data_IF_204045642027
#
_entry.id   IF_204045642027
#
_cell.length_a   1.000
_cell.length_b   1.000
_cell.length_c   1.000
_cell.angle_alpha   90.00
_cell.angle_beta   90.00
_cell.angle_gamma   90.00
#
_symmetry.space_group_name_H-M   'P 1'
#
loop_
_entity.id
_entity.type
_entity.pdbx_description
1 polymer ?
#
# COMPACT_ATOMS: atom_id res chain seq x y z
N UNK A 1 3.77 38.73 -3.53
CA UNK A 1 3.32 37.53 -3.35
C UNK A 1 3.39 37.30 -1.96
N UNK A 2 1.55 36.51 -1.61
CA UNK A 2 1.75 36.22 -0.40
C UNK A 2 2.01 34.79 -0.21
N UNK A 3 3.26 33.94 0.51
CA UNK A 3 3.59 33.10 0.77
C UNK A 3 1.97 32.20 1.58
N UNK A 4 1.52 31.14 0.43
CA UNK A 4 0.79 30.03 1.01
C UNK A 4 1.45 29.69 2.16
N UNK A 5 0.65 29.58 3.11
CA UNK A 5 1.14 28.69 4.74
C UNK A 5 0.79 27.35 4.11
N UNK A 6 2.41 26.95 4.04
CA UNK A 6 2.36 25.56 4.22
C UNK A 6 1.90 24.88 5.17
N UNK A 7 1.30 23.75 5.71
CA UNK A 7 0.63 23.14 6.22
C UNK A 7 1.21 22.60 7.29
N UNK A 8 3.02 22.31 6.90
CA UNK A 8 4.05 21.80 7.81
C UNK A 8 4.53 23.09 8.91
N UNK A 9 4.85 22.24 10.23
CA UNK A 9 5.74 23.48 11.04
C UNK A 9 6.96 24.22 10.24
N UNK A 10 8.03 22.88 9.51
CA UNK A 10 9.09 23.68 9.34
C UNK A 10 9.29 23.37 7.52
N UNK A 11 10.15 24.27 6.56
CA UNK A 11 10.12 23.79 5.26
C UNK A 11 10.89 22.46 4.82
N UNK A 12 11.67 22.57 5.58
CA UNK A 12 12.31 20.91 5.76
C UNK A 12 11.44 19.61 5.38
N UNK A 13 10.51 19.63 6.70
CA UNK A 13 9.21 19.05 6.97
C UNK A 13 8.61 18.53 5.71
N UNK A 14 8.26 20.05 5.30
CA UNK A 14 6.91 20.16 4.02
C UNK A 14 7.60 19.50 2.40
N UNK A 15 8.79 19.18 2.48
CA UNK A 15 9.84 18.96 1.55
C UNK A 15 10.33 17.46 1.29
N UNK A 16 10.05 17.63 2.76
CA UNK A 16 9.86 15.67 3.13
C UNK A 16 8.41 14.34 2.36
N UNK A 17 7.97 15.88 2.64
CA UNK A 17 5.95 14.89 2.70
C UNK A 17 6.00 15.67 0.94
N UNK A 18 6.22 16.66 0.35
CA UNK A 18 6.43 16.60 -0.79
C UNK A 18 7.08 15.48 -1.83
N UNK A 19 8.02 15.27 -1.02
CA UNK A 19 9.13 14.29 -1.96
C UNK A 19 8.20 12.42 -1.45
N UNK A 20 8.07 12.80 -0.60
CA UNK A 20 7.04 11.07 -0.61
C UNK A 20 5.63 11.13 -1.50
N UNK A 21 5.30 12.14 -1.53
CA UNK A 21 3.99 12.72 -2.44
C UNK A 21 4.79 11.81 -3.68
N UNK A 22 5.69 12.46 -4.27
CA UNK A 22 6.43 12.41 -5.86
C UNK A 22 6.62 11.15 -5.71
N UNK A 23 7.18 10.24 -4.56
CA UNK A 23 7.69 8.85 -4.95
C UNK A 23 6.18 8.12 -4.89
N UNK A 24 5.12 8.47 -3.98
CA UNK A 24 4.15 7.82 -3.71
C UNK A 24 3.84 8.08 -5.31
N UNK A 25 3.12 9.11 -5.83
CA UNK A 25 2.46 9.32 -6.61
C UNK A 25 3.54 8.53 -8.17
N UNK A 26 4.68 8.43 -8.51
CA UNK A 26 5.21 7.68 -9.34
C UNK A 26 5.25 6.40 -9.39
N UNK A 27 5.27 5.77 -7.97
CA UNK A 27 4.99 4.42 -7.74
C UNK A 27 3.56 3.82 -8.57
N UNK A 28 1.98 4.48 -8.22
CA UNK A 28 1.53 4.04 -8.29
C UNK A 28 1.23 4.74 -10.02
N UNK A 29 1.39 5.41 -10.53
CA UNK A 29 1.46 6.39 -11.53
C UNK A 29 1.49 4.84 -12.71
N UNK A 30 2.85 3.65 -12.34
CA UNK A 30 3.45 2.74 -13.00
C UNK A 30 2.54 1.63 -12.90
N UNK A 31 2.36 1.61 -11.21
CA UNK A 31 1.14 0.42 -11.02
C UNK A 31 -0.21 -0.01 -11.55
N UNK A 32 -0.56 0.60 -11.93
CA UNK A 32 -1.67 0.32 -12.73
C UNK A 32 -1.54 -0.28 -14.17
N UNK A 33 -0.99 0.37 -14.92
CA UNK A 33 -0.59 -0.71 -16.17
C UNK A 33 0.60 -1.51 -15.92
N UNK A 34 1.24 -1.83 -14.85
CA UNK A 34 2.02 -3.05 -14.99
C UNK A 34 1.50 -4.29 -15.27
N UNK A 35 0.63 -4.64 -14.70
CA UNK A 35 0.28 -6.31 -15.42
C UNK A 35 -0.34 -6.42 -16.95
N UNK A 36 -1.00 -5.00 -17.44
CA UNK A 36 -0.74 -4.52 -18.89
C UNK A 36 0.45 -5.07 -19.63
N UNK A 37 1.48 -4.29 -18.97
CA UNK A 37 2.82 -4.57 -19.60
C UNK A 37 3.26 -6.06 -19.97
N UNK A 38 2.98 -6.11 -18.43
CA UNK A 38 3.06 -8.04 -18.31
C UNK A 38 2.86 -8.52 -19.04
N UNK A 39 1.92 -8.81 -19.18
CA UNK A 39 1.06 -9.91 -20.59
C UNK A 39 1.47 -9.28 -21.60
N UNK A 40 1.76 -8.01 -22.22
CA UNK A 40 2.25 -7.46 -23.90
C UNK A 40 3.92 -8.27 -23.68
N UNK A 41 4.76 -7.87 -22.28
CA UNK A 41 6.03 -8.37 -22.72
C UNK A 41 6.10 -10.28 -22.51
N UNK A 42 4.93 -10.64 -21.94
CA UNK A 42 5.04 -12.29 -21.86
C UNK A 42 5.46 -13.27 -23.14
N UNK A 43 5.91 -13.70 -23.28
CA UNK A 43 6.03 -15.00 -24.30
C UNK A 43 5.82 -16.45 -23.73
N UNK A 44 5.19 -16.19 -22.43
CA UNK A 44 4.72 -17.70 -21.94
C UNK A 44 3.46 -18.02 -21.76
N UNK A 45 2.87 -19.23 -21.54
CA UNK A 45 1.97 -19.78 -21.59
C UNK A 45 0.66 -18.72 -20.96
N UNK A 46 -0.82 -18.14 -20.85
CA UNK A 46 -1.39 -17.30 -19.97
C UNK A 46 -1.15 -17.91 -18.50
N UNK A 47 -1.22 -19.45 -18.14
CA UNK A 47 -1.57 -19.53 -16.60
C UNK A 47 0.39 -19.28 -16.31
N UNK A 48 1.46 -19.08 -16.78
CA UNK A 48 2.22 -18.91 -16.28
C UNK A 48 2.90 -17.15 -16.30
N UNK A 49 2.32 -16.70 -16.99
CA UNK A 49 2.21 -15.19 -17.81
C UNK A 49 1.51 -14.88 -16.16
N UNK A 50 0.71 -15.30 -15.45
CA UNK A 50 -0.45 -15.07 -14.48
C UNK A 50 0.42 -15.09 -13.13
N UNK A 51 1.29 -16.60 -13.34
CA UNK A 51 2.16 -16.57 -12.08
C UNK A 51 3.53 -15.22 -12.06
N UNK A 52 3.48 -15.06 -12.89
CA UNK A 52 4.40 -13.94 -12.91
C UNK A 52 4.18 -12.64 -12.54
N UNK A 53 3.05 -12.61 -13.06
CA UNK A 53 2.44 -11.16 -12.42
C UNK A 53 2.50 -11.14 -11.38
N UNK A 54 2.15 -11.83 -10.61
CA UNK A 54 1.74 -11.92 -9.35
C UNK A 54 2.80 -11.61 -8.13
N UNK A 55 4.23 -12.63 -8.82
CA UNK A 55 5.78 -12.44 -8.55
C UNK A 55 6.31 -10.68 -8.83
N UNK A 56 5.94 -10.68 -9.63
CA UNK A 56 6.44 -9.10 -10.08
C UNK A 56 6.16 -7.91 -9.71
N UNK A 57 4.37 -8.08 -9.48
CA UNK A 57 3.93 -7.68 -8.46
C UNK A 57 3.88 -7.71 -6.91
N UNK A 58 4.42 -8.66 -6.49
CA UNK A 58 4.50 -8.99 -5.36
C UNK A 58 5.95 -9.17 -4.53
N UNK A 59 6.82 -8.73 -5.30
CA UNK A 59 8.29 -8.89 -4.98
C UNK A 59 8.59 -7.54 -4.13
N UNK A 60 8.72 -6.53 -4.61
CA UNK A 60 8.86 -5.10 -4.17
C UNK A 60 8.51 -5.18 -2.39
N UNK A 61 7.53 -5.76 -2.22
CA UNK A 61 6.29 -5.50 -1.27
C UNK A 61 7.29 -6.53 -0.37
N UNK A 62 7.33 -8.07 -0.16
CA UNK A 62 8.16 -8.62 0.18
C UNK A 62 9.81 -8.16 0.88
N UNK A 63 10.46 -7.90 -0.45
CA UNK A 63 11.74 -6.77 -0.52
C UNK A 63 11.97 -5.78 0.97
N UNK A 64 10.81 -5.07 0.83
CA UNK A 64 10.49 -4.18 1.36
C UNK A 64 10.33 -4.40 3.11
N UNK A 65 9.76 -5.64 3.20
CA UNK A 65 9.58 -5.85 4.37
C UNK A 65 10.11 -6.28 5.37
N UNK A 66 11.17 -6.99 4.73
CA UNK A 66 12.57 -7.83 4.94
C UNK A 66 13.75 -6.75 5.03
N UNK A 67 13.62 -6.08 4.24
CA UNK A 67 14.65 -4.79 4.26
C UNK A 67 14.41 -3.37 5.53
N UNK A 68 13.08 -3.62 5.88
CA UNK A 68 12.46 -2.08 6.44
C UNK A 68 13.53 -1.90 7.77
N UNK A 69 13.65 -2.90 8.84
CA UNK A 69 14.70 -3.36 9.90
C UNK A 69 15.71 -2.57 9.33
N UNK A 70 16.35 -2.93 8.56
CA UNK A 70 17.98 -2.88 7.87
C UNK A 70 18.08 -1.54 7.68
N UNK A 71 17.32 -0.58 6.64
CA UNK A 71 16.89 0.51 6.75
C UNK A 71 16.64 1.08 7.75
N UNK A 72 16.21 0.89 9.11
CA UNK A 72 15.85 1.88 9.94
C UNK A 72 17.46 1.59 10.67
N UNK A 73 17.76 0.47 11.03
CA UNK A 73 19.55 0.37 11.63
C UNK A 73 20.62 1.19 10.74
N UNK A 74 20.47 1.75 9.19
CA UNK A 74 21.46 2.08 8.57
C UNK A 74 21.53 3.71 8.89
N UNK A 75 20.15 4.04 9.40
CA UNK A 75 20.10 5.33 9.80
C UNK A 75 20.78 5.70 11.12
N UNK A 76 21.03 4.78 11.81
CA UNK A 76 22.37 4.93 12.97
C UNK A 76 23.66 5.31 12.72
N UNK A 77 23.83 4.65 11.18
CA UNK A 77 25.18 4.90 11.06
C UNK A 77 25.18 6.19 9.66
N UNK A 78 24.27 6.28 8.77
CA UNK A 78 24.31 6.97 7.90
C UNK A 78 23.00 8.11 7.88
N UNK A 79 23.69 9.24 7.55
CA UNK A 79 22.87 10.24 7.52
C UNK A 79 21.14 10.38 6.71
N UNK A 80 20.42 10.39 7.64
CA UNK A 80 18.33 9.86 7.29
C UNK A 80 18.36 10.33 5.62
N UNK A 81 18.65 11.76 5.71
CA UNK A 81 18.17 12.55 4.49
C UNK A 81 19.29 11.87 3.27
N UNK A 82 20.48 11.53 3.54
CA UNK A 82 21.19 10.56 2.32
C UNK A 82 20.36 9.58 2.19
N UNK A 83 19.87 8.11 3.45
CA UNK A 83 19.11 7.46 2.76
C UNK A 83 18.14 7.27 2.23
N UNK A 84 17.26 8.80 2.58
CA UNK A 84 16.03 8.34 1.58
C UNK A 84 16.42 9.71 0.40
N UNK A 85 17.21 10.16 0.08
CA UNK A 85 17.63 10.87 -1.25
C UNK A 85 18.54 9.60 -2.21
N UNK A 86 19.02 8.80 -1.41
CA UNK A 86 19.37 7.10 -2.22
C UNK A 86 18.02 6.43 -2.93
N UNK A 87 17.42 6.40 -2.15
CA UNK A 87 15.95 5.71 -2.12
C UNK A 87 15.01 6.10 -3.02
N UNK A 88 14.71 7.96 -3.38
CA UNK A 88 14.07 7.99 -4.52
C UNK A 88 14.93 7.81 -5.70
N UNK A 89 16.10 8.09 -5.94
CA UNK A 89 17.21 8.24 -6.45
C UNK A 89 17.51 7.15 -7.40
N UNK A 90 17.43 5.57 -6.76
CA UNK A 90 17.49 4.21 -7.32
C UNK A 90 16.30 3.79 -7.66
N UNK A 91 14.85 4.49 -7.07
CA UNK A 91 13.60 3.98 -7.05
C UNK A 91 13.79 5.02 -9.20
N UNK A 92 13.93 6.44 -9.41
CA UNK A 92 13.69 6.40 -10.45
C UNK A 92 14.65 6.24 -11.64
N UNK A 93 15.80 5.63 -11.02
CA UNK A 93 17.12 5.05 -12.12
C UNK A 93 16.16 3.62 -12.71
N UNK A 94 15.71 3.09 -11.42
CA UNK A 94 14.97 2.08 -11.99
C UNK A 94 13.57 2.05 -12.75
N UNK A 95 13.04 2.89 -12.69
CA UNK A 95 11.94 3.10 -13.22
C UNK A 95 11.83 3.26 -14.91
N UNK A 96 13.16 4.61 -15.08
CA UNK A 96 13.97 4.79 -16.36
C UNK A 96 14.21 3.66 -17.04
N UNK A 97 14.83 2.29 -16.36
CA UNK A 97 15.43 1.01 -17.01
C UNK A 97 14.33 0.21 -16.91
N UNK A 98 13.06 -0.12 -16.17
CA UNK A 98 11.71 -0.66 -16.60
C UNK A 98 11.39 -0.63 -18.12
N UNK A 99 11.43 1.04 -18.44
CA UNK A 99 11.05 1.59 -20.33
C UNK A 99 11.73 0.58 -20.79
N UNK A 100 12.79 -0.09 -21.05
CA UNK A 100 13.64 -0.66 -22.07
C UNK A 100 13.47 -2.46 -21.76
N UNK A 101 13.07 -3.22 -20.68
CA UNK A 101 13.07 -4.00 -20.46
C UNK A 101 11.86 -4.32 -21.23
N UNK A 102 12.45 -5.87 -21.86
CA UNK A 102 11.19 -6.79 -22.93
C UNK A 102 11.26 -8.11 -22.10
N UNK A 103 12.01 -8.28 -21.56
CA UNK A 103 12.26 -9.69 -20.38
C UNK A 103 11.47 -9.72 -19.15
N UNK A 104 10.73 -10.82 -19.04
CA UNK A 104 10.15 -10.86 -17.59
C UNK A 104 10.93 -10.93 -16.16
N UNK A 105 11.98 -12.10 -16.81
CA UNK A 105 12.82 -12.54 -15.38
C UNK A 105 13.68 -10.84 -14.93
N UNK A 106 13.92 -10.25 -16.21
CA UNK A 106 14.78 -8.83 -15.70
C UNK A 106 13.82 -7.89 -15.41
N UNK A 107 12.51 -7.95 -15.77
CA UNK A 107 11.59 -7.17 -14.82
C UNK A 107 11.74 -7.52 -13.67
N UNK A 108 11.34 -9.10 -13.38
CA UNK A 108 11.64 -9.65 -11.75
C UNK A 108 12.87 -8.82 -10.78
N UNK A 109 13.44 -9.19 -11.41
CA UNK A 109 15.11 -8.44 -10.84
C UNK A 109 14.67 -7.90 -10.81
N UNK A 110 14.76 -6.10 -11.50
CA UNK A 110 14.69 -5.22 -11.14
C UNK A 110 13.46 -4.68 -10.27
N UNK A 111 12.16 -5.29 -10.37
CA UNK A 111 11.32 -5.20 -9.02
C UNK A 111 11.97 -5.78 -8.02
N UNK A 112 12.55 -6.58 -7.58
CA UNK A 112 13.29 -6.99 -6.31
C UNK A 112 14.21 -6.20 -6.00
N UNK A 113 14.98 -5.75 -6.49
CA UNK A 113 16.18 -4.25 -6.72
C UNK A 113 15.07 -3.21 -6.01
N UNK A 114 13.78 -2.86 -6.54
CA UNK A 114 12.98 -1.83 -6.14
C UNK A 114 12.93 -2.00 -4.81
N UNK A 115 12.07 -3.44 -4.70
CA UNK A 115 11.75 -3.43 -3.04
C UNK A 115 12.90 -3.58 -1.76
N UNK A 116 14.64 -3.99 -2.27
CA UNK A 116 15.53 -3.66 -1.66
C UNK A 116 15.80 -2.28 -1.32
N UNK A 117 16.02 -1.33 -2.61
CA UNK A 117 15.96 -0.11 -2.55
C UNK A 117 14.87 0.95 -1.82
N UNK A 118 13.67 0.09 -1.80
CA UNK A 118 11.91 1.28 -1.47
C UNK A 118 11.73 1.72 -0.39
N UNK A 119 13.22 1.71 0.77
CA UNK A 119 12.71 2.12 2.22
C UNK A 119 12.36 3.51 2.29
N UNK A 120 11.70 4.25 1.42
CA UNK A 120 11.89 5.45 1.21
C UNK A 120 10.86 5.93 2.19
N UNK A 121 9.81 5.46 2.19
CA UNK A 121 8.39 5.70 3.30
C UNK A 121 9.47 6.18 4.76
N UNK A 122 9.86 4.54 5.23
CA UNK A 122 10.47 4.18 6.45
C UNK A 122 11.51 5.23 7.06
N UNK A 123 12.34 5.24 6.46
CA UNK A 123 13.14 6.62 6.27
C UNK A 123 12.80 8.27 6.10
N UNK A 124 11.85 8.03 5.07
CA UNK A 124 10.74 9.54 5.41
C UNK A 124 10.49 9.79 6.86
N UNK A 125 9.75 8.94 7.35
CA UNK A 125 8.95 8.88 8.79
C UNK A 125 9.93 9.24 9.99
N UNK A 126 11.47 8.75 9.35
CA UNK A 126 12.23 8.86 10.54
C UNK A 126 13.37 10.22 10.72
N UNK A 127 13.13 10.76 9.09
CA UNK A 127 13.51 12.32 8.96
C UNK A 127 12.64 13.09 9.31
N UNK A 128 10.70 12.82 9.43
CA UNK A 128 10.36 13.66 9.92
C UNK A 128 10.23 13.62 11.33
N UNK A 129 10.41 12.38 12.00
CA UNK A 129 10.42 12.69 13.23
C UNK A 129 11.68 13.01 13.94
N UNK A 130 12.76 13.73 13.36
CA UNK A 130 14.10 14.50 13.54
C UNK A 130 13.95 16.03 13.52
N UNK A 131 12.99 16.18 12.63
CA UNK A 131 13.07 17.55 11.95
C UNK A 131 11.79 18.32 13.20
N UNK A 132 11.22 17.58 13.33
CA UNK A 132 9.92 17.91 14.30
C UNK A 132 9.78 17.68 15.91
N UNK A 133 9.32 19.09 16.83
CA UNK A 133 9.44 18.28 17.88
C UNK A 133 8.20 18.09 18.73
N UNK A 134 8.61 17.10 19.68
CA UNK A 134 7.81 15.65 20.21
C UNK A 134 5.90 16.84 20.07
N UNK A 135 5.86 17.69 20.60
CA UNK A 135 4.25 18.21 20.75
C UNK A 135 4.12 18.63 19.62
N UNK A 136 4.40 18.25 18.04
CA UNK A 136 3.89 18.63 16.45
C UNK A 136 4.01 17.21 16.14
N UNK A 137 4.59 16.28 16.16
CA UNK A 137 5.36 14.93 15.70
C UNK A 137 3.92 14.40 15.17
N UNK A 138 3.02 14.21 16.00
CA UNK A 138 1.76 13.67 15.39
C UNK A 138 1.02 14.03 14.57
N UNK A 139 1.35 15.53 14.40
CA UNK A 139 0.53 15.83 13.21
C UNK A 139 1.44 16.35 12.06
N UNK A 140 2.36 16.01 11.79
CA UNK A 140 3.26 16.31 10.91
C UNK A 140 3.84 14.69 9.86
N UNK A 141 3.11 13.59 11.07
CA UNK A 141 3.37 12.45 11.00
C UNK A 141 2.17 12.23 9.69
N UNK A 142 1.12 12.59 10.79
CA UNK A 142 -0.48 12.48 9.99
C UNK A 142 -0.63 13.18 8.64
N UNK A 143 -0.26 14.64 8.34
CA UNK A 143 -0.21 15.00 7.31
C UNK A 143 1.19 14.64 6.26
N UNK A 144 2.37 13.55 6.55
CA UNK A 144 3.28 13.33 5.91
C UNK A 144 1.96 11.93 5.13
N UNK A 145 1.29 11.48 5.93
CA UNK A 145 0.64 10.25 5.20
C UNK A 145 -0.61 10.14 4.67
N UNK A 146 -1.00 12.15 4.95
CA UNK A 146 -2.10 12.25 3.60
C UNK A 146 -1.77 12.86 2.40
N UNK A 147 0.08 13.18 2.62
CA UNK A 147 0.47 13.69 1.36
C UNK A 147 1.00 12.42 0.24
N UNK A 148 1.25 11.50 1.40
CA UNK A 148 1.05 10.40 0.19
C UNK A 148 -0.35 8.92 -0.07
N UNK A 149 -0.95 9.29 0.67
CA UNK A 149 -2.43 8.75 0.00
C UNK A 149 -2.91 10.07 -1.06
N UNK A 150 -2.91 11.00 -1.36
CA UNK A 150 -3.25 11.65 -2.13
C UNK A 150 -2.01 11.60 -3.51
N UNK A 151 -1.46 11.04 -3.68
CA UNK A 151 -0.31 10.79 -4.62
C UNK A 151 -0.94 9.54 -5.12
N UNK A 152 -1.23 8.34 -4.21
CA UNK A 152 -1.74 7.52 -4.46
C UNK A 152 -3.39 7.32 -5.32
N UNK A 153 -3.73 8.08 -4.99
CA UNK A 153 -5.35 8.44 -5.45
C UNK A 153 -5.04 9.34 -6.98
N UNK A 154 -4.23 10.06 -7.34
CA UNK A 154 -4.25 11.20 -8.24
C UNK A 154 -3.70 10.38 -9.08
N UNK A 155 -2.83 9.15 -8.67
CA UNK A 155 -1.53 8.49 -10.04
C UNK A 155 -2.23 7.37 -10.96
N UNK A 156 -2.99 6.90 -10.43
CA UNK A 156 -3.49 5.36 -11.56
C UNK A 156 -4.26 6.44 -12.82
N UNK A 157 -5.26 7.10 -12.66
CA UNK A 157 -6.22 8.13 -13.76
C UNK A 157 -5.36 8.38 -14.50
N UNK A 158 -4.13 9.17 -14.02
CA UNK A 158 -2.82 9.83 -14.87
C UNK A 158 -2.53 8.79 -15.54
N UNK A 159 -1.78 7.55 -14.83
CA UNK A 159 -0.67 6.59 -15.38
C UNK A 159 -1.61 6.25 -16.62
N UNK A 160 -3.15 5.58 -16.17
CA UNK A 160 -4.12 4.58 -17.12
C UNK A 160 -3.96 6.00 -19.00
N UNK A 161 -4.25 7.01 -18.32
CA UNK A 161 -4.52 8.08 -19.40
C UNK A 161 -3.13 8.52 -20.42
N UNK A 162 -1.84 8.44 -19.39
CA UNK A 162 -0.65 9.06 -19.96
C UNK A 162 -0.27 7.51 -21.22
N UNK A 163 -0.70 6.20 -20.70
CA UNK A 163 0.03 5.42 -21.90
C UNK A 163 -1.08 5.36 -22.76
N UNK A 164 -2.31 6.06 -22.81
CA UNK A 164 -3.38 5.92 -23.94
C UNK A 164 -2.70 7.11 -25.09
N UNK A 165 -1.77 8.25 -24.59
CA UNK A 165 -1.30 8.84 -25.21
C UNK A 165 0.55 8.57 -25.39
N UNK A 166 0.96 8.18 -24.15
CA UNK A 166 2.51 7.69 -25.33
C UNK A 166 2.62 6.31 -25.32
N UNK A 167 2.33 5.27 -24.76
CA UNK A 167 2.35 3.96 -24.56
C UNK A 167 3.43 3.62 -23.31
N UNK A 168 3.74 2.45 -23.30
CA UNK A 168 4.37 2.11 -21.85
C UNK A 168 5.75 2.79 -21.71
N UNK A 169 6.61 2.57 -22.60
CA UNK A 169 7.77 3.20 -22.75
C UNK A 169 8.40 4.53 -22.23
N UNK A 170 7.28 5.33 -22.66
CA UNK A 170 7.46 6.72 -22.61
C UNK A 170 6.31 7.00 -21.06
N UNK A 171 5.56 6.23 -20.78
CA UNK A 171 4.77 6.30 -19.74
C UNK A 171 5.94 5.99 -18.18
N UNK A 172 6.74 4.78 -18.64
CA UNK A 172 8.22 4.22 -17.33
C UNK A 172 8.90 5.69 -17.43
N UNK A 173 9.36 6.45 -18.78
CA UNK A 173 10.29 7.65 -18.70
C UNK A 173 9.84 8.74 -17.63
N UNK A 174 8.18 9.39 -17.85
CA UNK A 174 7.70 9.98 -17.39
C UNK A 174 7.70 9.84 -15.85
N UNK A 175 7.35 8.65 -15.40
CA UNK A 175 7.49 8.28 -13.97
C UNK A 175 8.99 8.66 -13.09
N UNK A 176 9.98 7.83 -13.92
CA UNK A 176 10.95 8.39 -13.83
C UNK A 176 11.37 9.49 -13.61
N UNK A 177 11.30 10.32 -14.29
CA UNK A 177 11.36 12.01 -14.19
C UNK A 177 10.83 12.53 -13.09
N UNK A 178 9.96 12.66 -12.94
CA UNK A 178 9.39 12.04 -11.73
C UNK A 178 10.15 12.15 -10.33
N UNK A 179 10.21 11.35 -10.51
CA UNK A 179 11.34 10.93 -8.84
C UNK A 179 12.42 11.74 -9.37
N UNK A 180 13.11 12.37 -10.26
CA UNK A 180 14.11 12.94 -10.34
C UNK A 180 13.82 14.65 -9.85
N UNK A 181 13.03 15.03 -10.40
CA UNK A 181 12.63 16.19 -9.67
C UNK A 181 11.76 16.05 -8.07
N UNK A 182 11.74 15.19 -7.74
CA UNK A 182 11.49 15.51 -6.01
C UNK A 182 12.79 14.92 -5.62
N UNK A 183 13.69 13.85 -6.10
CA UNK A 183 15.00 13.53 -5.60
C UNK A 183 15.92 15.54 -5.68
N UNK A 184 15.43 15.86 -6.60
CA UNK A 184 16.42 17.28 -6.65
C UNK A 184 15.93 18.37 -5.67
N UNK A 185 14.22 18.47 -5.51
CA UNK A 185 13.51 19.33 -4.70
C UNK A 185 13.71 18.91 -3.53
N UNK A 186 14.17 17.78 -3.16
CA UNK A 186 14.61 17.25 -1.90
C UNK A 186 15.79 17.54 -1.32
N UNK A 187 16.86 17.00 -2.38
CA UNK A 187 18.13 17.64 -2.16
C UNK A 187 18.17 19.21 -1.43
N UNK A 188 17.66 19.67 -2.54
CA UNK A 188 18.06 21.47 -2.51
C UNK A 188 17.66 22.02 -0.86
N UNK A 189 16.49 21.39 -0.30
CA UNK A 189 15.43 22.04 0.46
C UNK A 189 15.35 21.49 1.60
N UNK A 190 15.84 20.17 2.36
CA UNK A 190 15.84 19.37 3.21
C UNK A 190 17.09 19.46 3.80
N UNK A 191 17.54 19.94 5.36
CA UNK A 191 18.48 20.35 5.74
C UNK A 191 18.75 18.78 6.48
N UNK A 192 20.20 18.47 6.19
CA UNK A 192 21.03 17.31 6.53
C UNK A 192 20.96 17.16 8.06
N UNK A 193 20.34 15.78 8.47
CA UNK A 193 20.66 16.10 10.02
C UNK A 193 21.46 14.75 10.16
N UNK A 194 22.23 14.64 11.87
CA UNK A 194 23.15 13.57 12.18
C UNK A 194 22.02 12.23 12.41
N UNK A 195 23.16 11.54 12.10
CA UNK A 195 22.68 9.73 13.05
C UNK A 195 21.84 9.72 13.89
N UNK A 196 20.63 8.90 13.56
CA UNK A 196 19.94 8.63 14.74
C UNK A 196 19.95 7.71 15.82
N UNK A 197 20.47 7.84 16.88
CA UNK A 197 20.77 6.48 18.24
C UNK A 197 19.05 5.66 18.42
N UNK A 198 19.52 4.42 17.30
CA UNK A 198 18.70 3.98 17.67
C UNK A 198 18.07 3.34 19.36
N UNK A 199 17.13 3.24 19.61
CA UNK A 199 16.11 3.18 20.31
C UNK A 199 16.13 1.48 20.79
N UNK A 200 16.32 0.78 21.82
CA UNK A 200 16.77 -0.32 21.88
C UNK A 200 15.08 -0.88 22.30
N UNK A 201 14.07 -1.62 21.64
CA UNK A 201 12.55 -1.70 22.14
C UNK A 201 12.56 -2.97 22.76
N UNK A 202 12.42 -3.19 23.93
CA UNK A 202 12.48 -4.46 24.66
C UNK A 202 10.79 -5.64 23.94
N UNK A 203 11.71 -6.62 23.73
CA UNK A 203 11.25 -7.69 23.18
C UNK A 203 9.66 -8.10 24.07
N UNK A 204 8.22 -7.88 24.05
CA UNK A 204 7.51 -8.00 24.52
C UNK A 204 7.03 -9.20 24.08
N UNK A 205 6.97 -10.84 24.43
CA UNK A 205 6.30 -11.82 24.21
C UNK A 205 4.93 -11.85 23.58
N UNK A 206 4.95 -12.50 22.19
CA UNK A 206 3.67 -12.21 21.63
C UNK A 206 2.65 -12.37 22.15
N UNK A 207 1.30 -12.05 22.52
CA UNK A 207 0.24 -12.79 23.44
C UNK A 207 -0.46 -12.70 22.18
N UNK A 208 -1.85 -13.69 22.27
CA UNK A 208 -2.37 -14.30 21.19
C UNK A 208 -2.99 -13.35 20.10
N UNK A 209 -4.20 -12.86 21.01
CA UNK A 209 -4.50 -11.70 20.76
C UNK A 209 -3.82 -10.81 19.66
N UNK A 210 -2.91 -10.17 19.64
CA UNK A 210 -1.48 -9.82 18.73
C UNK A 210 -1.58 -10.92 17.32
N UNK A 211 -1.11 -11.60 17.64
CA UNK A 211 -1.41 -12.87 16.76
C UNK A 211 -2.04 -12.72 15.22
N UNK A 212 -3.50 -12.78 16.03
CA UNK A 212 -4.64 -12.78 15.54
C UNK A 212 -5.19 -11.26 14.96
N UNK A 213 -4.48 -10.53 15.28
CA UNK A 213 -5.13 -9.20 14.93
C UNK A 213 -3.80 -9.00 14.03
N UNK A 214 -2.46 -9.01 13.57
CA UNK A 214 -1.68 -9.58 12.85
C UNK A 214 -2.29 -9.86 11.71
N UNK A 215 -2.99 -11.74 11.81
CA UNK A 215 -3.63 -12.35 10.74
C UNK A 215 -4.52 -11.54 10.13
N UNK A 216 -5.41 -10.80 10.76
CA UNK A 216 -6.18 -9.90 10.45
C UNK A 216 -6.26 -8.61 9.42
N UNK A 217 -5.19 -8.30 9.67
CA UNK A 217 -4.51 -6.71 9.38
C UNK A 217 -4.12 -7.66 7.57
N UNK A 218 -3.28 -8.59 7.64
CA UNK A 218 -2.98 -9.29 6.85
C UNK A 218 -3.78 -9.56 5.90
N UNK A 219 -4.64 -10.31 6.34
CA UNK A 219 -6.27 -10.48 5.28
C UNK A 219 -7.13 -9.19 4.56
N UNK A 220 -7.38 -8.41 5.51
CA UNK A 220 -7.32 -7.43 5.52
C UNK A 220 -6.58 -6.78 4.00
N UNK A 221 -5.57 -6.41 4.20
CA UNK A 221 -4.71 -5.80 3.25
C UNK A 221 -4.64 -6.68 1.99
N UNK A 222 -4.51 -8.32 2.15
CA UNK A 222 -4.87 -8.55 0.54
C UNK A 222 -5.92 -8.24 -0.35
N UNK A 223 -7.09 -8.09 0.78
CA UNK A 223 -8.83 -8.06 0.18
C UNK A 223 -8.61 -6.53 -0.97
N UNK A 224 -7.60 -5.51 -0.06
CA UNK A 224 -7.19 -4.58 -0.63
C UNK A 224 -6.38 -4.28 -1.65
N UNK A 225 -5.09 -5.10 -1.84
CA UNK A 225 -4.34 -5.28 -2.77
C UNK A 225 -4.34 -6.41 -3.89
N UNK A 226 -4.99 -7.49 -4.01
CA UNK A 226 -4.89 -8.33 -4.84
C UNK A 226 -5.73 -7.66 -6.25
N UNK A 227 -6.48 -7.30 -5.65
CA UNK A 227 -7.35 -7.14 -7.69
C UNK A 227 -6.40 -6.23 -8.84
N UNK A 228 -5.36 -5.06 -8.39
CA UNK A 228 -4.42 -4.35 -9.44
C UNK A 228 -3.94 -5.75 -10.33
N UNK A 229 -3.58 -7.07 -9.56
CA UNK A 229 -2.78 -7.96 -10.35
C UNK A 229 -3.93 -9.02 -11.14
N UNK A 230 -5.03 -8.63 -11.37
CA UNK A 230 -5.80 -9.52 -11.94
C UNK A 230 -6.89 -9.08 -12.67
N UNK A 231 -6.39 -7.00 -12.80
CA UNK A 231 -7.40 -6.30 -13.01
C UNK A 231 -7.67 -6.62 -14.58
N UNK A 232 -6.39 -6.73 -15.28
CA UNK A 232 -6.18 -7.12 -16.37
C UNK A 232 -7.46 -8.21 -17.29
N UNK A 233 -7.36 -9.20 -16.75
CA UNK A 233 -8.49 -10.65 -17.09
C UNK A 233 -9.11 -10.49 -16.34
N UNK A 234 -10.20 -9.64 -15.46
CA UNK A 234 -11.51 -9.48 -15.30
C UNK A 234 -11.74 -8.60 -16.11
N UNK A 235 -11.70 -7.50 -16.80
CA UNK A 235 -11.81 -6.24 -17.93
C UNK A 235 -11.67 -6.90 -19.02
N UNK A 236 -11.06 -8.54 -19.43
CA UNK A 236 -11.33 -9.12 -20.54
C UNK A 236 -12.15 -9.76 -20.79
N UNK A 237 -12.97 -10.67 -19.25
CA UNK A 237 -14.31 -10.78 -19.42
C UNK A 237 -15.21 -10.18 -19.41
N UNK A 238 -15.44 -8.90 -19.31
CA UNK A 238 -16.49 -7.40 -19.79
C UNK A 238 -15.90 -7.39 -21.16
N UNK A 239 -15.09 -7.69 -22.12
CA UNK A 239 -14.80 -7.97 -23.63
C UNK A 239 -13.99 -6.59 -24.10
N UNK A 240 -13.39 -5.64 -23.35
CA UNK A 240 -12.90 -4.58 -23.27
C UNK A 240 -11.54 -4.82 -24.45
N UNK A 241 -11.60 -3.95 -25.20
CA UNK A 241 -9.98 -3.75 -25.88
C UNK A 241 -8.99 -3.78 -24.95
N UNK A 242 -8.01 -3.88 -24.77
CA UNK A 242 -6.86 -3.41 -24.14
C UNK A 242 -6.75 -1.79 -23.91
N UNK A 243 -7.02 -0.63 -24.93
CA UNK A 243 -7.12 0.71 -24.33
C UNK A 243 -7.66 1.18 -23.55
N UNK A 244 -9.31 0.43 -23.88
CA UNK A 244 -10.40 1.26 -23.02
C UNK A 244 -9.79 0.43 -21.48
N UNK A 245 -9.83 -1.02 -21.58
CA UNK A 245 -9.95 -2.09 -20.03
C UNK A 245 -8.29 -1.07 -19.46
N UNK A 246 -7.24 -0.45 -19.84
CA UNK A 246 -6.08 0.16 -19.16
C UNK A 246 -7.01 1.75 -18.63
N UNK A 247 -7.88 2.31 -19.35
CA UNK A 247 -8.52 3.58 -19.00
C UNK A 247 -9.87 3.20 -17.28
N UNK A 248 -10.06 2.03 -17.83
CA UNK A 248 -11.59 1.51 -16.82
C UNK A 248 -10.44 1.14 -15.58
N UNK A 249 -9.35 0.30 -15.86
CA UNK A 249 -8.41 0.15 -14.61
C UNK A 249 -7.70 0.93 -13.60
N UNK A 250 -7.55 2.80 -14.08
CA UNK A 250 -7.05 3.83 -13.87
C UNK A 250 -8.70 4.14 -12.94
N UNK A 251 -9.87 3.95 -13.52
CA UNK A 251 -10.96 4.40 -12.95
C UNK A 251 -11.42 3.54 -11.88
N UNK A 252 -11.53 2.36 -12.14
CA UNK A 252 -11.92 1.63 -11.30
C UNK A 252 -10.67 1.78 -9.87
N UNK A 253 -9.38 2.05 -9.69
CA UNK A 253 -8.58 2.23 -8.61
C UNK A 253 -8.64 3.21 -8.29
N UNK A 254 -8.96 4.55 -9.05
CA UNK A 254 -9.07 5.54 -8.19
C UNK A 254 -10.09 5.46 -7.10
N UNK A 255 -11.48 5.01 -7.88
CA UNK A 255 -12.83 5.06 -7.51
C UNK A 255 -12.85 4.55 -5.94
N UNK A 256 -12.27 3.07 -6.12
CA UNK A 256 -11.99 2.01 -4.80
C UNK A 256 -11.17 2.55 -3.85
N UNK A 257 -10.41 3.37 -4.00
CA UNK A 257 -8.98 4.35 -3.35
C UNK A 257 -9.67 5.52 -2.81
N UNK A 258 -10.77 6.15 -3.38
CA UNK A 258 -11.81 7.21 -2.67
C UNK A 258 -13.09 6.32 -1.64
N UNK A 259 -12.84 5.41 -2.19
CA UNK A 259 -13.91 4.67 -0.86
C UNK A 259 -13.05 3.97 0.70
N UNK A 260 -11.94 3.12 0.01
CA UNK A 260 -10.99 3.35 0.70
C UNK A 260 -11.01 4.42 2.12
N UNK A 261 -10.39 5.69 1.46
CA UNK A 261 -10.09 6.84 2.59
C UNK A 261 -11.16 7.15 3.47
N UNK A 262 -12.67 7.19 2.29
CA UNK A 262 -13.51 7.77 3.14
C UNK A 262 -14.22 6.77 3.98
N UNK A 263 -14.01 5.77 4.06
CA UNK A 263 -14.74 4.25 4.66
C UNK A 263 -13.71 4.42 6.16
N UNK A 264 -12.38 4.41 5.73
CA UNK A 264 -11.47 4.24 7.24
C UNK A 264 -11.43 5.62 7.84
N UNK A 265 -11.75 6.57 7.35
CA UNK A 265 -12.03 7.81 7.98
C UNK A 265 -13.25 7.86 8.56
N UNK A 266 -14.84 7.66 8.02
CA UNK A 266 -15.81 7.51 8.47
C UNK A 266 -16.04 6.69 9.66
N UNK A 267 -15.38 5.55 10.10
CA UNK A 267 -15.89 4.26 10.24
C UNK A 267 -14.85 4.63 11.67
N UNK A 268 -13.45 5.06 11.45
CA UNK A 268 -12.86 4.80 12.37
C UNK A 268 -13.28 6.48 13.26
N UNK A 269 -13.42 7.59 13.01
CA UNK A 269 -14.26 8.52 13.85
C UNK A 269 -15.17 8.48 14.25
N UNK A 270 -16.09 7.93 13.59
CA UNK A 270 -18.11 7.60 14.63
C UNK A 270 -17.91 6.29 15.45
N UNK A 271 -16.77 5.32 15.14
CA UNK A 271 -17.24 3.95 16.09
C UNK A 271 -16.62 4.33 17.10
N UNK A 272 -17.65 4.29 18.47
CA UNK A 272 -17.33 4.36 19.71
C UNK A 272 -16.32 3.04 20.59
N UNK A 273 -15.47 3.35 20.97
CA UNK A 273 -14.71 1.99 21.59
C UNK A 273 -14.66 1.13 21.90
N UNK A 274 -15.96 0.93 22.68
CA UNK A 274 -16.79 -0.13 23.63
C UNK A 274 -17.93 -1.40 22.49
N UNK A 275 -18.01 -0.58 21.33
CA UNK A 275 -18.62 -0.83 20.27
C UNK A 275 -17.39 -1.68 19.22
N UNK A 276 -16.36 -1.77 19.21
CA UNK A 276 -15.20 -2.43 18.24
C UNK A 276 -15.42 -3.39 18.07
N UNK A 277 -15.79 -4.36 19.07
CA UNK A 277 -15.76 -5.40 18.79
C UNK A 277 -16.73 -6.20 17.49
N UNK A 278 -18.28 -5.51 18.13
CA UNK A 278 -19.45 -5.89 17.49
C UNK A 278 -18.95 -5.51 16.10
N UNK A 279 -18.30 -3.91 15.76
CA UNK A 279 -18.22 -3.46 14.45
C UNK A 279 -17.31 -4.39 13.51
N UNK A 280 -16.05 -4.63 14.16
CA UNK A 280 -14.94 -5.48 13.78
C UNK A 280 -15.59 -6.78 12.96
N UNK A 281 -16.09 -7.65 13.85
CA UNK A 281 -17.22 -8.72 13.10
C UNK A 281 -18.18 -8.22 12.08
N UNK A 282 -18.97 -7.26 11.77
CA UNK A 282 -19.78 -6.82 11.04
C UNK A 282 -18.79 -6.22 9.98
N UNK A 283 -18.02 -5.65 9.99
CA UNK A 283 -17.43 -5.09 9.12
C UNK A 283 -16.33 -6.59 8.23
N UNK A 284 -15.93 -7.29 8.89
CA UNK A 284 -15.38 -8.09 8.57
C UNK A 284 -16.12 -9.44 7.46
N UNK A 285 -17.29 -9.67 8.26
CA UNK A 285 -18.64 -10.41 7.65
C UNK A 285 -19.11 -9.43 6.51
N UNK A 286 -19.31 -8.31 6.09
CA UNK A 286 -19.63 -7.28 5.05
C UNK A 286 -18.89 -7.74 4.00
N UNK A 287 -17.43 -7.41 4.30
CA UNK A 287 -16.49 -7.38 3.41
C UNK A 287 -16.18 -9.07 3.13
N UNK A 288 -16.58 -10.17 3.41
CA UNK A 288 -16.42 -11.37 3.09
C UNK A 288 -18.02 -10.84 2.22
N UNK A 289 -18.75 -10.95 2.34
CA UNK A 289 -20.04 -11.14 1.40
C UNK A 289 -19.98 -10.52 0.30
N UNK A 290 -19.28 -8.85 0.39
CA UNK A 290 -19.50 -8.15 -0.90
C UNK A 290 -18.25 -8.70 -2.45
N UNK A 291 -17.14 -8.87 -1.37
CA UNK A 291 -16.20 -9.87 -1.94
C UNK A 291 -16.75 -11.14 -2.62
N UNK A 292 -17.59 -12.28 -2.29
CA UNK A 292 -18.15 -13.07 -2.52
C UNK A 292 -19.55 -12.42 -3.92
N UNK A 293 -20.02 -11.10 -3.55
CA UNK A 293 -20.95 -10.55 -4.58
C UNK A 293 -20.25 -10.16 -5.68
N UNK A 294 -18.70 -9.71 -5.94
CA UNK A 294 -17.94 -9.62 -6.84
C UNK A 294 -18.32 -10.56 -8.06
N UNK A 295 -18.85 -11.81 -7.96
CA UNK A 295 -18.54 -12.53 -8.79
C UNK A 295 -19.58 -12.38 -9.39
N UNK A 296 -21.19 -11.83 -8.92
CA UNK A 296 -22.29 -11.43 -9.82
C UNK A 296 -22.25 -10.20 -10.32
N UNK A 297 -21.18 -9.45 -11.37
CA UNK A 297 -20.87 -8.80 -11.77
C UNK A 297 -21.04 -8.47 -13.24
N UNK A 298 -22.18 -8.00 -13.57
CA UNK A 298 -22.52 -8.61 -15.18
C UNK A 298 -21.82 -7.40 -15.83
N UNK A 299 -20.91 -6.42 -15.44
CA UNK A 299 -20.14 -5.52 -16.27
C UNK A 299 -19.29 -4.04 -15.13
N UNK A 300 -18.50 -3.51 -15.76
CA UNK A 300 -17.49 -3.07 -15.48
C UNK A 300 -18.38 -1.43 -14.36
N UNK A 301 -19.19 -1.27 -14.15
CA UNK A 301 -20.13 -0.36 -13.15
C UNK A 301 -20.36 -1.06 -12.03
N UNK A 302 -20.98 -1.92 -12.59
CA UNK A 302 -21.38 -3.11 -10.96
C UNK A 302 -20.23 -3.31 -10.09
N UNK A 303 -19.33 -3.96 -11.06
CA UNK A 303 -18.22 -4.62 -10.07
C UNK A 303 -17.44 -3.57 -9.41
N UNK A 304 -17.37 -1.73 -10.25
CA UNK A 304 -16.89 -1.08 -9.67
C UNK A 304 -17.74 -0.88 -8.33
N UNK A 305 -18.31 -0.59 -8.09
CA UNK A 305 -19.82 -0.60 -7.23
C UNK A 305 -19.39 -1.49 -5.95
N UNK A 306 -19.37 -2.79 -6.30
CA UNK A 306 -19.37 -3.38 -5.10
C UNK A 306 -17.93 -3.49 -4.70
N UNK A 307 -16.80 -3.39 -5.81
CA UNK A 307 -15.48 -3.03 -5.28
C UNK A 307 -15.65 -1.85 -4.13
N UNK A 308 -15.99 -0.95 -4.50
CA UNK A 308 -16.13 0.51 -3.80
C UNK A 308 -16.42 0.49 -2.27
N UNK A 309 -17.58 -0.26 -2.71
CA UNK A 309 -18.43 -0.63 -0.73
C UNK A 309 -17.24 -1.47 -0.09
N UNK A 310 -16.82 -2.23 -0.86
CA UNK A 310 -15.90 -3.29 -0.32
C UNK A 310 -14.67 -3.11 0.25
N UNK A 311 -13.90 -2.42 -0.29
CA UNK A 311 -13.16 -1.45 -0.27
C UNK A 311 -13.27 -0.32 0.92
N UNK A 312 -14.41 0.21 0.84
CA UNK A 312 -14.38 1.44 2.08
C UNK A 312 -14.76 0.46 3.35
N UNK A 313 -15.48 -0.69 3.66
CA UNK A 313 -15.50 -1.23 4.26
C UNK A 313 -14.30 -2.15 5.01
N UNK A 314 -13.32 -2.74 4.29
CA UNK A 314 -12.59 -3.54 4.60
C UNK A 314 -10.91 -2.37 5.15
N UNK A 315 -11.12 -0.88 4.65
CA UNK A 315 -9.96 0.02 4.86
C UNK A 315 -10.31 0.27 6.13
N UNK A 316 -10.97 0.32 6.96
CA UNK A 316 -10.54 0.31 8.55
C UNK A 316 -10.49 -0.59 9.73
N UNK A 317 -10.52 -1.69 9.37
CA UNK A 317 -10.03 -2.81 9.68
C UNK A 317 -8.45 -2.74 10.55
N UNK A 318 -7.33 -2.68 9.19
CA UNK A 318 -6.70 -2.36 9.74
C UNK A 318 -6.19 -1.18 10.95
N UNK A 319 -6.31 0.12 10.68
CA UNK A 319 -6.37 1.25 11.58
C UNK A 319 -7.36 0.89 13.39
N UNK A 320 -8.47 0.09 13.20
CA UNK A 320 -8.68 -0.14 14.44
C UNK A 320 -8.12 -1.42 15.34
N UNK A 321 -7.63 -2.31 14.30
CA UNK A 321 -6.85 -3.11 15.11
C UNK A 321 -5.95 -2.75 15.89
N UNK A 322 -4.87 -1.18 15.18
CA UNK A 322 -4.06 -1.11 15.97
C UNK A 322 -4.47 0.00 17.13
N UNK A 323 -5.81 0.47 17.01
CA UNK A 323 -6.15 1.27 17.90
C UNK A 323 -6.83 0.41 19.24
N UNK A 324 -6.93 -0.83 18.99
CA UNK A 324 -7.33 -1.56 20.41
C UNK A 324 -6.05 -2.02 20.96
N UNK A 325 -4.73 -1.94 20.13
CA UNK A 325 -3.62 -2.33 21.01
C UNK A 325 -2.75 -1.52 21.14
N UNK A 326 -3.09 -0.09 20.67
CA UNK A 326 -2.16 0.94 21.13
C UNK A 326 -2.27 1.49 22.99
N UNK A 327 -2.71 0.75 22.96
CA UNK A 327 -2.77 1.59 25.09
C UNK A 327 -1.90 -0.02 25.00
N UNK A 328 -1.16 0.53 26.16
CA UNK A 328 0.14 -0.37 26.97
C UNK A 328 0.89 -1.63 26.00
N UNK A 329 0.94 -1.42 24.80
CA UNK A 329 2.05 -1.46 23.76
C UNK A 329 2.95 -1.08 23.67
N UNK A 330 4.16 -1.89 23.78
CA UNK A 330 5.55 -0.82 22.90
C UNK A 330 5.58 -0.50 21.33
N UNK A 331 6.34 -0.41 21.32
CA UNK A 331 6.45 0.45 19.60
C UNK A 331 6.92 -0.70 18.54
N UNK A 332 7.52 -1.79 18.94
CA UNK A 332 7.84 -3.17 18.54
C UNK A 332 6.41 -3.70 17.81
N UNK A 333 5.34 -3.86 19.15
CA UNK A 333 4.48 -4.42 18.73
C UNK A 333 3.54 -3.88 17.83
N UNK A 334 3.36 -2.27 17.87
CA UNK A 334 2.67 -1.91 17.04
C UNK A 334 3.64 -2.07 15.79
N UNK A 335 5.21 -1.52 15.35
CA UNK A 335 5.99 -2.34 14.49
C UNK A 335 5.40 -3.61 14.03
N UNK A 336 5.20 -4.63 14.81
CA UNK A 336 5.21 -5.68 14.02
C UNK A 336 3.41 -5.98 13.54
N UNK A 337 2.32 -5.49 14.39
CA UNK A 337 1.11 -5.31 13.27
C UNK A 337 1.04 -4.59 12.17
N UNK A 338 2.28 -3.37 11.99
CA UNK A 338 2.42 -2.63 10.81
C UNK A 338 2.64 -3.93 9.98
N UNK A 339 3.89 -4.66 10.45
CA UNK A 339 4.34 -5.33 9.49
C UNK A 339 3.61 -6.68 8.45
N UNK A 340 2.10 -6.72 9.14
CA UNK A 340 0.90 -7.34 8.40
C UNK A 340 0.38 -6.56 7.23
N UNK A 341 0.82 -5.18 6.86
CA UNK A 341 0.37 -4.65 5.61
C UNK A 341 1.30 -4.92 4.24
N UNK A 342 2.75 -5.32 4.92
CA UNK A 342 3.49 -5.40 4.26
C UNK A 342 3.59 -6.58 3.36
N UNK A 343 3.30 -7.59 4.52
CA UNK A 343 3.01 -9.27 3.53
C UNK A 343 1.69 -9.24 3.21
N UNK A 344 0.71 -8.61 3.64
CA UNK A 344 -0.83 -8.30 2.77
C UNK A 344 -0.29 -8.00 1.42
N UNK A 345 0.23 -6.85 1.11
CA UNK A 345 0.89 -6.35 -0.38
C UNK A 345 1.50 -7.32 -0.98
N UNK A 346 2.21 -8.33 -0.46
CA UNK A 346 2.76 -9.17 -1.21
C UNK A 346 2.17 -10.74 -1.64
N UNK A 347 1.73 -10.77 -0.54
CA UNK A 347 0.51 -12.30 -0.30
C UNK A 347 -0.63 -11.81 -1.78
N UNK A 348 -1.26 -10.68 -1.57
CA UNK A 348 -1.84 -10.37 -2.24
C UNK A 348 -2.18 -10.77 -3.86
N UNK A 349 -1.41 -10.26 -4.20
CA UNK A 349 -1.30 -10.32 -6.34
C UNK A 349 -0.99 -11.58 -6.12
N UNK A 350 0.03 -12.46 -4.99
CA UNK A 350 0.72 -13.70 -5.36
C UNK A 350 -0.52 -14.86 -5.17
N UNK A 351 -1.49 -14.68 -4.38
CA UNK A 351 -2.49 -15.67 -3.80
C UNK A 351 -3.86 -15.70 -5.35
N UNK A 352 -3.96 -14.05 -5.54
CA UNK A 352 -4.66 -13.85 -6.48
C UNK A 352 -4.64 -14.54 -8.11
N UNK A 353 -3.41 -13.88 -8.60
CA UNK A 353 -2.86 -14.40 -10.02
C UNK A 353 -2.70 -16.54 -9.54
N UNK A 354 -2.04 -17.04 -8.76
CA UNK A 354 -1.80 -18.47 -8.25
C UNK A 354 -3.55 -18.96 -8.55
N UNK A 355 -3.82 -18.43 -7.50
CA UNK A 355 -5.61 -19.27 -7.60
C UNK A 355 -6.23 -19.09 -8.92
N UNK A 356 -6.24 -18.02 -10.06
CA UNK A 356 -6.74 -17.86 -11.08
C UNK A 356 -6.07 -18.79 -11.94
N UNK A 357 -4.84 -19.05 -12.05
CA UNK A 357 -3.76 -19.67 -12.83
C UNK A 357 -4.09 -21.51 -12.74
N UNK A 358 -4.87 -21.45 -11.68
CA UNK A 358 -5.25 -23.10 -11.55
C UNK A 358 -6.88 -22.99 -11.12
N UNK A 359 -7.57 -21.64 -11.80
CA UNK A 359 -8.98 -22.31 -11.15
C UNK A 359 -9.55 -21.01 -12.20
N UNK A 360 -10.43 -20.60 -11.38
CA UNK A 360 -11.72 -19.11 -12.02
C UNK A 360 -12.23 -18.27 -11.08
N UNK A 361 -12.64 -17.29 -11.61
CA UNK A 361 -13.29 -15.86 -10.58
C UNK A 361 -13.55 -16.36 -9.69
N UNK A 362 -14.69 -17.21 -9.61
CA UNK A 362 -15.30 -17.63 -8.57
C UNK A 362 -14.78 -18.30 -7.44
N UNK A 363 -13.09 -19.04 -7.73
CA UNK A 363 -12.95 -19.83 -6.59
C UNK A 363 -11.91 -18.92 -5.82
N UNK A 364 -11.33 -17.73 -6.74
CA UNK A 364 -10.42 -16.79 -5.92
C UNK A 364 -11.64 -15.71 -5.28
N UNK A 365 -12.65 -15.40 -5.60
CA UNK A 365 -13.62 -14.95 -5.13
C UNK A 365 -13.75 -15.36 -3.65
N UNK A 366 -14.04 -16.72 -3.59
CA UNK A 366 -14.67 -17.28 -2.15
C UNK A 366 -13.54 -18.14 -1.36
N UNK A 367 -12.47 -17.86 -1.95
CA UNK A 367 -11.54 -18.01 -1.12
C UNK A 367 -10.88 -16.92 -0.67
N UNK A 368 -11.07 -15.68 -1.12
CA UNK A 368 -10.48 -14.47 -0.51
C UNK A 368 -11.49 -13.87 0.59
N UNK A 369 -12.79 -14.28 0.13
CA UNK A 369 -14.17 -14.18 1.23
C UNK A 369 -13.98 -14.88 2.48
N UNK A 370 -13.06 -16.36 2.42
CA UNK A 370 -13.41 -17.06 3.68
C UNK A 370 -12.32 -17.09 4.15
N UNK A 371 -11.22 -16.60 3.52
CA UNK A 371 -10.02 -16.06 4.32
C UNK A 371 -9.64 -15.01 5.38
N UNK A 372 -10.94 -14.02 5.31
CA UNK A 372 -11.25 -13.31 6.59
C UNK A 372 -11.70 -13.66 7.99
N UNK A 373 -12.85 -15.07 7.71
CA UNK A 373 -13.42 -15.14 8.32
C UNK A 373 -12.43 -16.30 9.49
N UNK A 374 -11.37 -16.88 9.52
CA UNK A 374 -10.47 -17.43 10.16
C UNK A 374 -10.24 -16.67 11.22
N UNK A 375 -9.17 -15.27 11.17
CA UNK A 375 -8.57 -14.51 11.76
C UNK A 375 -9.03 -13.58 12.21
N UNK A 376 -10.63 -13.65 12.01
CA UNK A 376 -11.71 -13.04 12.63
C UNK A 376 -12.33 -13.17 13.40
N UNK A 377 -12.43 -14.92 13.81
CA UNK A 377 -12.92 -15.71 14.68
C UNK A 377 -11.72 -15.45 15.67
N UNK A 378 -10.72 -15.89 15.35
CA UNK A 378 -9.58 -16.05 16.20
C UNK A 378 -9.45 -14.28 17.05
N UNK A 379 -9.65 -13.25 16.42
CA UNK A 379 -9.31 -11.84 16.97
C UNK A 379 -10.34 -11.67 17.42
N UNK A 380 -11.77 -11.94 17.51
CA UNK A 380 -12.69 -11.93 18.49
C UNK A 380 -12.85 -13.17 19.75
N UNK A 381 -12.27 -14.17 19.84
CA UNK A 381 -12.05 -15.12 20.55
C UNK A 381 -11.01 -14.70 21.88
N UNK A 382 -10.08 -14.15 21.34
CA UNK A 382 -8.51 -13.89 21.76
C UNK A 382 -8.54 -12.34 22.70
N UNK A 383 -9.39 -11.15 21.72
CA UNK A 383 -8.76 -9.89 22.46
C UNK A 383 -10.03 -10.12 23.29
N UNK A 384 -10.08 -9.62 24.57
CA UNK A 384 -10.63 -8.76 25.52
C UNK A 384 -11.06 -7.43 25.44
N UNK A 385 -11.85 -6.93 24.55
CA UNK A 385 -12.14 -5.92 24.31
C UNK A 385 -13.48 -5.34 25.69
N UNK A 386 -12.33 -5.07 26.97
CA UNK A 386 -13.54 -4.50 28.01
C UNK A 386 -13.57 -3.28 27.97
N UNK A 387 -14.38 -2.64 28.73
CA UNK A 387 -14.78 -1.08 28.83
C UNK A 387 -13.66 -0.43 29.44
N UNK A 388 -12.81 0.27 29.31
CA UNK A 388 -11.43 1.13 29.59
C UNK A 388 -12.06 1.24 31.59
N UNK A 389 -11.11 1.08 31.93
CA UNK A 389 -10.65 1.69 33.73
C UNK A 389 -11.19 2.75 33.23
N UNK A 390 -12.50 3.57 33.87
CA UNK A 390 -12.47 4.54 34.59
C UNK A 390 -13.87 4.12 35.59
N UNK A 391 -12.95 3.76 36.55
CA UNK A 391 -13.52 3.91 37.99
C UNK A 391 -12.30 3.17 38.91
N UNK A 392 -11.68 4.30 39.56
CA UNK A 392 -10.79 3.85 40.45
C UNK A 392 -10.01 5.79 40.61
#
# INVERSE_FOLDING_TARGET
>A
MKKFPLPFSDKGVSFVAISQFGSSFSYNFIMVFMPFYILKISALGPKETMIWTGLIIGAPSVMNALMAPLWGRLTSRFRPKLLFEMGILWNGILFLIFGFVQNLYLLFLLRVLLGIMGAVSTVGLILISALTSEERLHKEISLYQITMTIGQLIAPPMGAYMITLVGYRFAFIIGSLIFFIFFILCHRNVKDIPCQKTVRDSTQRLKKGIFWGWMLGLIATVHITYLPSILPHILETFQLKEERAVSYAGIIMTAYTITAILGNFMINSFVPRTKLRQIILYIGLSAAFLQAMMYFSNGVISFTLIRMLQTGVVAAVFPMILSVFAIGVGGGTLGFLNSARFAGNAIGPLLATSVLAHSNLLSLYLIISGLILIPLTGFLRTTKIGPSVEEE
#
